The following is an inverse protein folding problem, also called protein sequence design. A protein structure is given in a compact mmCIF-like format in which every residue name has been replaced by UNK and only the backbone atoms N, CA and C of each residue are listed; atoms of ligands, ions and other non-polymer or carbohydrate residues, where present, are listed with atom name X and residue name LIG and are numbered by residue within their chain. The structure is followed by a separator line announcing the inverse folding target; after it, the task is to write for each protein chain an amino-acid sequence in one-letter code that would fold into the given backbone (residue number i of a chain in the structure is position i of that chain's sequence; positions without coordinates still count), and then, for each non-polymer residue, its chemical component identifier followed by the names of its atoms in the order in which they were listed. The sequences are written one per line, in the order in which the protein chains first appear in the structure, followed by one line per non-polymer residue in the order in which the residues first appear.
data_IF_434711511220
#
_entry.id   IF_434711511220
#
_cell.length_a   1.000
_cell.length_b   1.000
_cell.length_c   1.000
_cell.angle_alpha   90.00
_cell.angle_beta   90.00
_cell.angle_gamma   90.00
#
_symmetry.space_group_name_H-M   'P 1'
#
loop_
_entity.id
_entity.type
_entity.pdbx_description
1 polymer ?
#
# COMPACT_ATOMS: atom_id res chain seq x y z
N UNK A 1 11.84 -2.64 17.62
CA UNK A 1 10.54 -3.40 17.99
C UNK A 1 10.89 -4.95 17.94
N UNK A 2 10.03 -6.07 19.28
CA UNK A 2 10.23 -7.44 18.62
C UNK A 2 9.07 -8.57 18.45
N UNK A 3 8.90 -9.11 17.57
CA UNK A 3 8.11 -10.05 17.14
C UNK A 3 8.88 -11.21 16.91
N UNK A 4 8.03 -12.31 17.82
CA UNK A 4 8.17 -13.73 17.66
C UNK A 4 7.34 -14.36 16.54
N UNK A 5 7.88 -14.19 15.16
CA UNK A 5 7.01 -14.72 13.78
C UNK A 5 8.14 -15.21 12.77
N UNK A 6 7.22 -16.01 11.84
CA UNK A 6 7.85 -16.51 11.29
C UNK A 6 8.79 -15.39 10.30
N UNK A 7 9.61 -16.24 9.59
CA UNK A 7 10.50 -14.93 8.99
C UNK A 7 10.74 -15.41 7.72
N UNK A 8 10.69 -14.34 6.86
CA UNK A 8 10.35 -14.23 5.20
C UNK A 8 11.71 -13.47 5.04
N UNK A 9 12.05 -13.04 3.51
CA UNK A 9 12.89 -12.05 3.10
C UNK A 9 12.87 -10.54 3.86
N UNK A 10 11.81 -10.09 4.23
CA UNK A 10 11.22 -8.93 4.90
C UNK A 10 11.22 -8.80 5.94
N UNK A 11 11.28 -9.68 6.97
CA UNK A 11 10.70 -9.98 8.34
C UNK A 11 11.90 -10.52 9.18
N UNK A 12 11.76 -9.44 10.14
CA UNK A 12 13.15 -10.03 11.28
C UNK A 12 12.92 -9.94 12.56
N UNK A 13 12.99 -10.86 13.53
CA UNK A 13 12.55 -10.76 14.87
C UNK A 13 13.03 -9.51 15.29
N UNK A 14 13.82 -9.02 15.09
CA UNK A 14 13.76 -7.47 15.24
C UNK A 14 14.30 -6.32 14.66
N UNK A 15 13.57 -4.95 14.65
CA UNK A 15 13.02 -4.32 13.71
C UNK A 15 13.03 -2.96 14.14
N UNK A 16 13.29 -2.04 13.40
CA UNK A 16 13.56 -0.60 13.93
C UNK A 16 12.20 0.34 13.25
N UNK A 17 11.22 0.71 14.19
CA UNK A 17 10.14 1.90 13.95
C UNK A 17 10.48 2.88 14.12
N UNK A 18 10.11 3.96 12.97
CA UNK A 18 9.72 5.45 13.35
C UNK A 18 8.13 5.32 14.15
N UNK A 19 7.74 5.75 15.16
CA UNK A 19 6.80 5.58 15.59
C UNK A 19 6.00 7.20 16.03
N UNK A 20 5.19 7.38 15.40
CA UNK A 20 4.16 8.43 15.22
C UNK A 20 2.96 8.60 16.49
N UNK A 21 2.70 9.47 17.31
CA UNK A 21 1.52 9.68 18.21
C UNK A 21 1.14 11.11 17.87
N UNK A 22 -0.13 11.21 17.58
CA UNK A 22 -0.58 12.65 17.56
C UNK A 22 -1.94 12.95 18.39
N UNK A 23 -2.43 13.98 18.74
CA UNK A 23 -3.84 14.40 19.55
C UNK A 23 -4.29 15.41 18.81
N UNK A 24 -5.68 15.11 18.94
CA UNK A 24 -6.90 16.03 18.33
C UNK A 24 -6.42 16.00 16.58
N UNK A 25 -5.86 15.16 15.78
CA UNK A 25 -5.82 15.17 14.48
C UNK A 25 -6.79 14.06 14.03
N UNK A 26 -7.32 14.31 12.73
CA UNK A 26 -7.93 13.52 11.83
C UNK A 26 -6.92 12.52 10.98
N UNK A 27 -7.46 11.55 10.56
CA UNK A 27 -6.43 10.57 9.73
C UNK A 27 -5.87 10.78 8.25
N UNK A 28 -6.88 12.44 7.66
CA UNK A 28 -6.10 12.72 6.60
C UNK A 28 -5.22 13.70 7.31
N UNK A 29 -5.27 14.73 8.24
CA UNK A 29 -3.51 14.89 8.72
C UNK A 29 -3.04 14.72 9.29
N UNK A 30 -2.72 12.93 9.73
CA UNK A 30 -1.94 12.43 10.35
C UNK A 30 -1.46 11.95 9.20
N UNK A 31 -2.26 11.22 8.06
CA UNK A 31 -1.68 11.13 6.73
C UNK A 31 -0.94 11.94 5.91
N UNK A 32 -1.33 13.33 5.89
CA UNK A 32 -0.66 14.55 5.55
C UNK A 32 1.06 14.83 6.09
N UNK A 33 1.23 14.74 7.30
CA UNK A 33 2.15 14.54 7.85
C UNK A 33 3.27 13.33 7.93
N UNK A 34 2.73 12.28 7.85
CA UNK A 34 3.68 11.22 7.73
C UNK A 34 4.46 11.39 5.71
N UNK A 35 3.43 12.04 4.99
CA UNK A 35 3.44 12.04 3.69
C UNK A 35 4.65 12.82 3.65
N UNK A 36 4.44 13.76 4.02
CA UNK A 36 5.67 15.12 3.90
C UNK A 36 6.44 14.33 4.17
N UNK A 37 6.99 13.96 5.19
CA UNK A 37 8.15 13.70 6.13
C UNK A 37 8.76 12.02 4.92
N UNK A 38 7.69 11.19 3.99
CA UNK A 38 8.49 10.42 3.21
C UNK A 38 8.63 11.57 1.71
N UNK A 39 7.96 12.83 1.63
CA UNK A 39 9.08 13.22 0.48
C UNK A 39 10.00 13.99 0.61
N UNK A 40 10.39 14.41 1.65
CA UNK A 40 10.99 15.50 2.28
C UNK A 40 12.16 14.83 2.20
N UNK A 41 12.39 13.40 2.44
CA UNK A 41 12.84 12.27 2.72
C UNK A 41 13.90 11.55 1.12
N UNK A 42 12.68 11.63 0.50
CA UNK A 42 12.97 11.33 -1.04
C UNK A 42 14.08 12.57 -1.76
N UNK A 43 13.61 13.68 -1.56
CA UNK A 43 14.02 15.16 -1.99
C UNK A 43 15.18 15.38 -1.46
N UNK A 44 15.50 14.89 0.04
CA UNK A 44 16.53 15.63 0.11
C UNK A 44 17.86 14.51 0.06
N UNK A 45 17.70 12.97 0.50
CA UNK A 45 18.92 12.08 0.36
C UNK A 45 18.67 11.61 -1.49
N UNK A 46 17.64 11.58 -2.36
CA UNK A 46 17.62 11.25 -3.78
C UNK A 46 17.40 12.46 -4.78
N UNK A 47 17.53 13.45 -4.41
CA UNK A 47 16.86 14.26 -4.95
C UNK A 47 15.48 14.04 -6.25
N UNK A 48 14.32 13.17 -5.92
CA UNK A 48 13.70 12.50 -5.92
C UNK A 48 11.98 13.41 -5.75
N UNK A 49 11.27 14.01 -6.92
CA UNK A 49 10.38 14.73 -6.21
C UNK A 49 8.84 13.90 -6.46
N UNK A 50 8.71 13.41 -5.17
CA UNK A 50 7.43 12.28 -5.49
C UNK A 50 6.10 12.73 -5.91
N UNK A 51 5.86 14.36 -6.09
CA UNK A 51 4.80 14.11 -6.32
C UNK A 51 3.52 14.35 -4.63
N UNK A 52 2.27 14.71 -5.15
CA UNK A 52 1.15 13.99 -4.16
C UNK A 52 0.77 12.52 -4.36
N UNK A 53 0.85 11.85 -3.28
CA UNK A 53 0.43 10.48 -3.41
C UNK A 53 -0.95 10.04 -3.44
N UNK A 54 -1.02 9.14 -4.82
CA UNK A 54 -2.94 8.23 -4.92
C UNK A 54 -2.94 7.84 -3.47
N UNK A 55 -4.49 8.05 -3.69
CA UNK A 55 -5.19 7.58 -2.65
C UNK A 55 -5.83 6.43 -3.07
N UNK A 56 -5.74 5.38 -2.81
CA UNK A 56 -6.87 4.33 -3.06
C UNK A 56 -7.63 3.71 -2.20
N UNK A 57 -9.24 3.38 -2.40
CA UNK A 57 -9.40 3.00 -1.09
C UNK A 57 -8.92 1.00 -1.21
N UNK A 58 -9.16 0.51 -0.09
CA UNK A 58 -9.00 -0.90 0.16
C UNK A 58 -10.05 -1.45 -1.18
N UNK A 59 -10.94 -1.69 -1.10
CA UNK A 59 -11.95 -2.41 -1.88
C UNK A 59 -11.33 -2.11 -3.58
N UNK A 60 -11.14 -0.99 -4.05
CA UNK A 60 -10.65 -0.45 -5.06
C UNK A 60 -9.37 -1.09 -5.72
N UNK A 61 -8.19 -1.65 -4.73
CA UNK A 61 -6.81 -1.93 -4.72
C UNK A 61 -7.33 -3.02 -4.88
N UNK A 62 -8.09 -3.77 -3.93
CA UNK A 62 -8.15 -5.44 -4.02
C UNK A 62 -8.88 -6.00 -5.38
N UNK A 63 -9.83 -5.45 -5.97
CA UNK A 63 -10.30 -5.22 -7.58
C UNK A 63 -9.66 -4.82 -8.44
N UNK A 64 -8.07 -4.44 -8.33
CA UNK A 64 -7.98 -3.84 -9.68
C UNK A 64 -6.68 -4.43 -9.47
N UNK A 65 -5.84 -4.82 -8.41
CA UNK A 65 -4.73 -5.48 -8.12
C UNK A 65 -4.57 -6.80 -7.73
N UNK A 66 -5.58 -7.46 -7.10
CA UNK A 66 -5.65 -8.04 -5.96
C UNK A 66 -4.85 -7.97 -4.68
N UNK A 67 -4.28 -6.97 -4.17
CA UNK A 67 -3.23 -6.92 -3.40
C UNK A 67 -3.84 -5.13 -2.43
N UNK A 68 -3.53 -5.36 -1.15
CA UNK A 68 -3.94 -4.19 -0.28
C UNK A 68 -2.52 -3.03 -0.48
N UNK A 69 -1.23 -3.57 -0.98
CA UNK A 69 -0.23 -2.79 -1.42
C UNK A 69 0.57 -2.73 -3.00
N UNK A 70 -0.40 -2.99 -3.86
CA UNK A 70 -0.43 -2.90 -4.97
C UNK A 70 1.13 -2.16 -5.82
N UNK A 71 1.40 -2.59 -6.46
CA UNK A 71 2.86 -2.16 -7.47
C UNK A 71 2.58 -1.57 -8.69
N UNK A 72 1.67 -0.38 -8.56
CA UNK A 72 1.20 1.12 -9.44
C UNK A 72 2.21 0.98 -10.67
N UNK A 73 3.49 0.41 -10.42
CA UNK A 73 4.78 0.60 -11.92
C UNK A 73 4.00 -0.40 -12.67
N UNK A 74 3.88 -1.71 -11.94
CA UNK A 74 3.11 -2.74 -12.60
C UNK A 74 1.72 -2.05 -13.56
N UNK A 75 1.56 -1.93 -14.65
CA UNK A 75 0.59 -1.46 -15.66
C UNK A 75 -0.75 -2.52 -15.48
N UNK A 76 -0.34 -3.99 -15.48
CA UNK A 76 -1.18 -4.89 -15.27
C UNK A 76 -2.24 -4.71 -14.22
N UNK A 77 -3.69 -4.60 -14.29
CA UNK A 77 -4.70 -4.80 -13.61
C UNK A 77 -5.81 -6.17 -13.87
N UNK A 78 -6.54 -6.32 -12.82
CA UNK A 78 -7.66 -7.51 -12.87
C UNK A 78 -8.95 -6.77 -13.45
N UNK A 79 -9.54 -7.73 -14.45
CA UNK A 79 -10.58 -7.54 -14.90
C UNK A 79 -11.86 -8.46 -14.36
N UNK A 80 -12.50 -8.32 -14.37
CA UNK A 80 -13.55 -8.99 -13.68
C UNK A 80 -14.36 -9.21 -15.04
N UNK A 81 -14.65 -10.57 -14.91
CA UNK A 81 -15.28 -11.46 -16.26
C UNK A 81 -16.40 -12.12 -16.06
N UNK A 82 -16.78 -12.20 -14.41
CA UNK A 82 -17.78 -13.04 -14.12
C UNK A 82 -19.23 -13.14 -14.89
N UNK A 83 -19.68 -12.29 -15.16
CA UNK A 83 -21.04 -11.83 -15.66
C UNK A 83 -20.57 -12.77 -17.31
N UNK A 84 -19.63 -12.62 -17.77
CA UNK A 84 -19.19 -13.23 -19.38
C UNK A 84 -19.19 -14.57 -19.36
N UNK A 85 -18.76 -15.42 -18.22
CA UNK A 85 -18.34 -16.50 -18.20
C UNK A 85 -19.78 -17.49 -17.24
N UNK A 86 -21.14 -16.67 -16.64
CA UNK A 86 -21.72 -17.22 -16.22
C UNK A 86 -22.23 -18.10 -16.35
N UNK A 87 -22.77 -18.49 -17.91
CA UNK A 87 -23.79 -19.77 -18.49
C UNK A 87 -23.32 -20.88 -19.09
N UNK A 88 -21.80 -20.87 -18.39
CA UNK A 88 -20.64 -21.79 -19.40
C UNK A 88 -20.91 -23.11 -18.52
N UNK A 89 -20.70 -23.93 -19.05
CA UNK A 89 -21.04 -25.71 -18.65
C UNK A 89 -20.01 -26.05 -18.19
N UNK A 90 -18.98 -24.88 -18.05
CA UNK A 90 -17.54 -25.40 -17.27
C UNK A 90 -17.56 -25.75 -15.96
N UNK A 91 -17.50 -26.99 -15.72
CA UNK A 91 -17.53 -27.08 -14.08
C UNK A 91 -16.12 -27.65 -13.74
N UNK A 92 -14.97 -27.07 -13.55
CA UNK A 92 -13.95 -27.60 -12.37
C UNK A 92 -13.63 -26.86 -11.21
#
# INVERSE_FOLDING_TARGET
CFRDEDLRADRQPEFTQIDIETSFMSSEQVRGVTEKLIRDMWQELLNVDLGEFPVMAYSEAMRRFGSDKPDLRNPMELIDVADLVKDVEFKV
#
